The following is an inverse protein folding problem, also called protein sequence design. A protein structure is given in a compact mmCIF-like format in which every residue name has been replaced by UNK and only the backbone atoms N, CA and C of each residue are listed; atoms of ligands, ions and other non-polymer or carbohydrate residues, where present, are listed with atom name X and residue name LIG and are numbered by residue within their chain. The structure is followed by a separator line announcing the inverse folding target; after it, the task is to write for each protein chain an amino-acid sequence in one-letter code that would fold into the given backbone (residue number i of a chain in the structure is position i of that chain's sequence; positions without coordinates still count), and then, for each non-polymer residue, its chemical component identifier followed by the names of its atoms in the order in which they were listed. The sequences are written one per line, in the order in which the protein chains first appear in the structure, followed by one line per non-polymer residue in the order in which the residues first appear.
data_IF_669341308023
#
_entry.id   IF_669341308023
#
_cell.length_a   1.000
_cell.length_b   1.000
_cell.length_c   1.000
_cell.angle_alpha   90.00
_cell.angle_beta   90.00
_cell.angle_gamma   90.00
#
_symmetry.space_group_name_H-M   'P 1'
#
loop_
_entity.id
_entity.type
_entity.pdbx_description
1 polymer ?
#
# COMPACT_ATOMS: atom_id res chain seq x y z
N UNK A 1 -7.12 8.95 -4.43
CA UNK A 1 -9.01 8.35 -4.46
C UNK A 1 -8.60 7.48 -3.64
N UNK A 2 -8.04 6.37 -3.48
CA UNK A 2 -8.01 5.27 -1.95
C UNK A 2 -8.33 6.01 -0.93
N UNK A 3 -7.46 7.07 -0.40
CA UNK A 3 -7.57 7.41 0.96
C UNK A 3 -9.10 7.88 1.11
N UNK A 4 -9.84 8.30 -0.10
CA UNK A 4 -11.43 8.53 0.56
C UNK A 4 -12.71 7.36 0.48
N UNK A 5 -11.72 6.55 -0.18
CA UNK A 5 -12.33 4.77 -0.38
C UNK A 5 -12.53 4.27 0.93
N UNK A 6 -11.00 4.68 1.82
CA UNK A 6 -10.71 3.95 2.66
C UNK A 6 -11.20 5.09 4.26
N UNK A 7 -12.00 6.32 3.78
CA UNK A 7 -12.53 6.94 5.06
C UNK A 7 -13.61 6.57 5.09
N UNK A 8 -14.50 6.44 4.15
CA UNK A 8 -15.79 5.86 4.20
C UNK A 8 -15.65 4.28 4.67
N UNK A 9 -16.72 4.16 6.06
CA UNK A 9 -16.74 2.89 7.31
C UNK A 9 -17.29 2.02 6.18
N UNK A 10 -18.34 2.05 5.39
CA UNK A 10 -19.07 1.16 4.91
C UNK A 10 -18.41 0.37 3.41
N UNK A 11 -17.49 1.40 2.67
CA UNK A 11 -16.49 1.62 1.45
C UNK A 11 -15.12 0.56 1.96
N UNK A 12 -14.39 1.10 3.03
CA UNK A 12 -13.09 0.38 3.71
C UNK A 12 -13.35 -0.97 3.63
N UNK A 13 -13.85 -1.79 4.07
CA UNK A 13 -13.46 -3.51 4.21
C UNK A 13 -13.71 -4.02 2.67
N UNK A 14 -14.83 -3.53 1.97
CA UNK A 14 -14.56 -3.88 0.31
C UNK A 14 -13.63 -3.83 -0.29
N UNK A 15 -12.90 -2.10 -0.11
CA UNK A 15 -11.60 -1.88 -0.31
C UNK A 15 -10.41 -2.79 -0.25
N UNK A 16 -10.31 -2.75 1.22
CA UNK A 16 -9.26 -3.34 1.81
C UNK A 16 -9.32 -5.27 1.05
N UNK A 17 -10.40 -5.75 1.36
CA UNK A 17 -10.91 -6.96 0.75
C UNK A 17 -10.35 -7.04 -1.07
N UNK A 18 -10.66 -5.86 -1.68
CA UNK A 18 -10.20 -5.68 -2.89
C UNK A 18 -8.61 -5.73 -3.61
N UNK A 19 -7.98 -4.86 -2.29
CA UNK A 19 -6.91 -4.75 -2.41
C UNK A 19 -6.01 -6.29 -2.18
N UNK A 20 -6.18 -6.59 -1.19
CA UNK A 20 -5.86 -7.95 -0.39
C UNK A 20 -6.20 -9.07 -2.21
N UNK A 21 -7.32 -9.11 -2.33
CA UNK A 21 -7.42 -10.18 -3.68
C UNK A 21 -6.51 -9.36 -5.07
N UNK A 22 -6.37 -8.46 -5.20
CA UNK A 22 -5.28 -7.83 -5.90
C UNK A 22 -4.01 -8.54 -5.61
N UNK A 23 -3.62 -8.56 -4.50
CA UNK A 23 -2.37 -9.37 -4.26
C UNK A 23 -2.53 -10.26 -4.37
N UNK A 24 -3.77 -11.57 -3.78
CA UNK A 24 -3.09 -12.68 -4.06
C UNK A 24 -3.55 -13.33 -5.47
N UNK A 25 -3.77 -12.61 -7.02
CA UNK A 25 -3.97 -12.47 -8.21
C UNK A 25 -2.65 -12.45 -8.60
N UNK A 26 -2.00 -11.32 -7.94
CA UNK A 26 -0.43 -10.56 -8.43
C UNK A 26 0.40 -11.84 -8.24
N UNK A 27 0.19 -13.04 -6.85
CA UNK A 27 0.89 -13.83 -7.05
C UNK A 27 0.63 -14.83 -7.75
N UNK A 28 -0.47 -15.42 -7.66
CA UNK A 28 -0.87 -16.46 -8.89
C UNK A 28 -0.86 -16.32 -10.08
N UNK A 29 -1.03 -15.18 -10.80
CA UNK A 29 -0.85 -15.00 -12.01
C UNK A 29 0.77 -14.42 -12.52
N UNK A 30 1.76 -14.75 -11.72
CA UNK A 30 3.21 -14.11 -11.71
C UNK A 30 3.36 -12.88 -12.11
N UNK A 31 2.39 -11.72 -11.86
CA UNK A 31 2.20 -10.66 -12.61
C UNK A 31 3.33 -9.29 -12.47
N UNK A 32 4.53 -9.72 -11.98
CA UNK A 32 6.23 -9.47 -12.23
C UNK A 32 6.21 -9.74 -13.07
N UNK A 33 6.18 -10.57 -14.10
CA UNK A 33 6.70 -11.01 -15.42
C UNK A 33 5.95 -10.11 -16.56
N UNK A 34 5.03 -9.46 -16.65
CA UNK A 34 4.95 -7.94 -17.02
C UNK A 34 4.76 -6.47 -16.91
N UNK A 35 5.08 -6.75 -15.17
CA UNK A 35 5.05 -5.86 -14.13
C UNK A 35 6.55 -5.99 -13.69
N UNK A 36 7.58 -6.05 -13.75
CA UNK A 36 8.27 -6.31 -12.47
C UNK A 36 8.88 -5.50 -11.48
N UNK A 37 8.25 -3.92 -11.10
CA UNK A 37 7.92 -3.19 -10.55
C UNK A 37 6.25 -3.18 -9.65
N UNK A 38 5.80 -4.03 -9.63
CA UNK A 38 4.32 -4.09 -9.46
C UNK A 38 3.89 -3.84 -8.00
N UNK A 39 5.18 -4.70 -7.14
CA UNK A 39 5.75 -4.23 -5.31
C UNK A 39 5.89 -2.71 -5.57
N UNK A 40 6.75 -2.27 -5.83
CA UNK A 40 7.66 -1.17 -5.84
C UNK A 40 6.26 0.61 -6.01
N UNK A 41 5.10 0.09 -7.10
CA UNK A 41 3.96 0.64 -7.27
C UNK A 41 2.84 0.82 -6.89
N UNK A 42 2.91 -0.67 -5.71
CA UNK A 42 1.26 -0.66 -4.92
C UNK A 42 1.91 -0.06 -3.56
N UNK A 43 3.24 0.11 -3.24
CA UNK A 43 3.30 0.51 -2.29
C UNK A 43 3.59 1.87 -2.07
N UNK A 44 3.66 2.72 -3.14
CA UNK A 44 3.79 3.66 -3.55
C UNK A 44 2.30 4.20 -3.11
N UNK A 45 1.03 3.77 -3.95
CA UNK A 45 0.03 3.90 -3.94
C UNK A 45 -0.98 3.62 -2.06
N UNK A 46 0.01 2.86 -1.88
CA UNK A 46 -0.33 2.82 0.10
C UNK A 46 0.13 3.90 0.60
N UNK A 47 1.08 4.48 0.95
CA UNK A 47 1.75 5.60 1.52
C UNK A 47 1.24 6.58 1.34
N UNK A 48 0.93 6.72 -0.14
CA UNK A 48 0.06 7.99 -0.59
C UNK A 48 -1.04 7.98 0.12
N UNK A 49 -1.87 6.92 0.50
CA UNK A 49 -3.37 6.84 0.94
C UNK A 49 -3.18 7.26 2.03
N UNK A 50 -2.26 6.67 2.85
CA UNK A 50 -1.51 7.07 4.16
C UNK A 50 -1.35 8.55 4.85
N UNK A 51 -0.61 9.62 3.44
CA UNK A 51 -0.15 10.98 3.61
C UNK A 51 -0.42 11.44 2.58
N UNK A 52 -1.72 11.49 2.58
CA UNK A 52 -2.51 12.39 1.79
C UNK A 52 -2.21 14.01 2.43
N UNK A 53 -2.48 14.67 1.70
CA UNK A 53 -2.64 16.07 2.24
C UNK A 53 -3.34 16.67 3.00
N UNK A 54 -3.50 16.74 4.34
CA UNK A 54 -4.75 17.14 5.50
C UNK A 54 -5.04 18.60 4.52
N UNK A 55 -4.87 19.39 3.64
CA UNK A 55 -4.98 20.71 3.28
C UNK A 55 -6.22 20.35 2.15
N UNK A 56 -6.20 19.19 1.29
CA UNK A 56 -6.86 18.58 0.43
C UNK A 56 -7.87 17.90 0.35
N UNK A 57 -7.36 16.94 1.26
CA UNK A 57 -8.53 16.02 2.16
C UNK A 57 -8.31 15.67 3.59
N UNK A 58 -9.61 15.84 4.05
CA UNK A 58 -10.52 16.30 5.45
C UNK A 58 -10.52 14.58 5.81
N UNK A 59 -10.79 14.50 6.72
CA UNK A 59 -11.01 13.14 7.36
C UNK A 59 -9.95 12.10 8.65
N UNK A 60 -10.16 11.44 8.76
CA UNK A 60 -9.36 10.62 9.45
C UNK A 60 -8.70 9.89 8.14
N UNK A 61 -7.50 9.52 8.15
CA UNK A 61 -6.54 9.22 7.20
C UNK A 61 -6.31 7.53 7.68
N UNK A 62 -6.33 7.05 6.27
CA UNK A 62 -5.81 5.45 6.88
C UNK A 62 -4.88 4.97 7.74
N UNK A 63 -5.09 4.09 8.61
CA UNK A 63 -3.80 3.71 9.48
C UNK A 63 -3.06 2.31 8.44
N UNK A 64 -1.51 2.63 8.56
CA UNK A 64 -0.59 1.37 8.06
C UNK A 64 -0.58 0.10 8.34
N UNK A 65 -1.66 0.05 8.92
CA UNK A 65 -1.99 -1.43 9.94
C UNK A 65 -3.17 -1.98 9.35
N UNK A 66 -3.95 -0.60 8.51
CA UNK A 66 -5.66 -1.25 7.46
C UNK A 66 -4.82 -2.03 6.43
N UNK A 67 -3.62 -2.27 6.14
CA UNK A 67 -3.13 -2.98 5.37
C UNK A 67 -2.90 -4.18 5.46
N UNK A 68 -2.69 -4.94 6.82
CA UNK A 68 -2.09 -5.79 7.16
C UNK A 68 -1.94 -7.57 6.15
N UNK A 69 -3.98 -7.29 5.85
CA UNK A 69 -4.01 -8.66 4.63
C UNK A 69 -3.34 -8.31 3.57
N UNK A 70 -3.28 -7.18 3.34
CA UNK A 70 -2.51 -7.14 1.70
C UNK A 70 -1.33 -7.21 1.77
N UNK A 71 -0.62 -6.98 3.07
CA UNK A 71 1.46 -7.75 3.11
C UNK A 71 0.82 -8.90 2.95
N UNK A 72 0.03 -9.46 3.82
CA UNK A 72 0.04 -10.99 4.19
C UNK A 72 -0.10 -11.73 2.46
N UNK A 73 -0.96 -11.47 2.01
CA UNK A 73 -1.09 -11.76 0.79
C UNK A 73 -0.08 -11.41 -0.34
N UNK A 74 0.65 -10.28 -0.59
CA UNK A 74 1.65 -10.68 -0.95
C UNK A 74 2.80 -10.34 -0.94
N UNK A 75 3.12 -11.62 0.46
CA UNK A 75 3.77 -12.23 0.73
C UNK A 75 4.47 -13.61 0.44
N UNK A 76 3.18 -13.49 -0.16
CA UNK A 76 3.23 -15.45 -0.50
C UNK A 76 3.81 -15.33 -2.05
N UNK A 77 4.36 -13.80 -1.99
CA UNK A 77 5.39 -13.98 -3.72
C UNK A 77 6.82 -15.28 -3.41
N UNK A 78 7.03 -16.41 -3.85
CA UNK A 78 7.75 -17.15 -3.74
C UNK A 78 9.29 -17.38 -4.01
N UNK A 79 9.40 -15.77 -4.92
CA UNK A 79 10.99 -15.34 -5.21
C UNK A 79 11.88 -15.03 -4.81
N UNK A 80 12.46 -15.85 -4.83
CA UNK A 80 14.13 -15.60 -3.96
C UNK A 80 14.13 -13.85 -3.41
N UNK A 81 14.32 -13.66 -2.01
CA UNK A 81 14.15 -12.33 -1.54
C UNK A 81 13.00 -12.00 -1.85
N UNK A 82 11.78 -11.74 -2.09
CA UNK A 82 10.91 -10.97 -2.16
C UNK A 82 9.43 -11.51 -1.91
N UNK A 83 9.92 -11.84 -0.61
CA UNK A 83 8.72 -12.15 0.54
C UNK A 83 8.92 -11.00 1.30
N UNK A 84 7.77 -9.95 1.61
CA UNK A 84 7.07 -9.02 2.40
C UNK A 84 7.82 -8.05 1.71
N UNK A 85 8.23 -8.30 0.19
CA UNK A 85 8.66 -6.45 -0.41
C UNK A 85 7.69 -5.77 -0.44
N UNK A 86 6.78 -5.83 -0.36
CA UNK A 86 5.65 -4.72 -0.86
C UNK A 86 5.49 -4.30 0.91
N UNK A 87 5.69 -4.84 1.71
CA UNK A 87 6.01 -3.92 3.15
C UNK A 87 7.49 -3.60 3.09
N UNK A 88 8.39 -4.09 3.07
CA UNK A 88 9.62 -3.46 3.23
C UNK A 88 9.84 -1.96 1.88
N UNK A 89 9.54 -2.02 0.82
CA UNK A 89 9.12 -1.10 0.32
C UNK A 89 8.38 0.16 0.69
N UNK A 90 7.18 -0.41 1.26
CA UNK A 90 6.08 0.86 1.82
C UNK A 90 7.07 1.35 2.98
N UNK A 91 7.25 0.86 3.78
CA UNK A 91 8.10 1.35 4.89
C UNK A 91 9.49 2.18 4.62
N UNK A 92 10.24 1.79 3.72
CA UNK A 92 11.37 2.94 3.18
C UNK A 92 10.32 3.96 2.57
N UNK A 93 10.10 3.74 1.94
CA UNK A 93 8.56 5.10 1.35
C UNK A 93 8.08 5.82 2.49
N UNK A 94 7.78 5.36 3.93
CA UNK A 94 6.82 6.20 4.94
C UNK A 94 8.62 6.60 5.68
N UNK A 95 9.45 6.38 5.44
CA UNK A 95 10.81 7.11 6.27
C UNK A 95 10.79 7.95 5.43
N UNK A 96 11.13 8.12 4.53
CA UNK A 96 11.43 8.97 2.85
C UNK A 96 10.85 10.27 3.25
N UNK A 97 9.10 9.79 3.31
CA UNK A 97 8.04 10.67 3.20
C UNK A 97 8.65 11.27 4.29
N UNK A 98 8.04 10.67 5.74
CA UNK A 98 8.77 11.59 7.22
C UNK A 98 9.72 12.88 7.25
N UNK A 99 10.88 11.81 6.56
CA UNK A 99 12.34 12.82 6.15
C UNK A 99 12.02 14.23 5.89
N UNK A 100 11.58 13.98 4.18
CA UNK A 100 11.01 14.85 4.05
C UNK A 100 10.08 16.11 4.60
N UNK A 101 9.09 15.75 4.97
CA UNK A 101 8.36 16.23 6.06
C UNK A 101 9.00 17.41 7.18
N UNK A 102 10.24 16.52 8.03
CA UNK A 102 10.99 17.26 8.87
C UNK A 102 12.00 18.19 8.47
N UNK A 103 12.65 18.42 6.89
CA UNK A 103 13.31 19.25 6.27
C UNK A 103 12.45 20.67 5.61
N UNK A 104 11.42 20.31 5.30
CA UNK A 104 10.46 21.60 4.50
C UNK A 104 10.25 22.26 5.89
N UNK A 105 10.01 22.65 7.36
CA UNK A 105 9.95 23.36 7.96
C UNK A 105 11.19 24.16 8.47
#
# INVERSE_FOLDING_TARGET
MLCLALQDEEKKPEALAGMSRYCTLAVEAEMWMDIPDIWGKLAELLVNAVYCDSNLISGSRPSFKDFTNVFLEASKDDRKDKSFELLVLSLKRMVSCSLFVKFSY
#
